data_IF_036347685895
#
_entry.id   IF_036347685895
#
_cell.length_a   1.000
_cell.length_b   1.000
_cell.length_c   1.000
_cell.angle_alpha   90.00
_cell.angle_beta   90.00
_cell.angle_gamma   90.00
#
_symmetry.space_group_name_H-M   'P 1'
#
loop_
_entity.id
_entity.type
_entity.pdbx_description
1 polymer ?
#
# COMPACT_ATOMS: atom_id res chain seq x y z
N UNK A 1 -3.38 -4.09 -32.16
CA UNK A 1 -3.96 -3.99 -30.96
C UNK A 1 -2.49 -3.96 -29.91
N UNK A 2 -2.23 -2.54 -29.68
CA UNK A 2 -0.83 -2.73 -28.75
C UNK A 2 -0.32 -3.10 -27.45
N UNK A 3 0.65 -3.93 -27.81
CA UNK A 3 0.25 -4.53 -26.38
C UNK A 3 1.01 -3.75 -25.16
N UNK A 4 -0.39 -2.89 -24.60
CA UNK A 4 -0.03 -2.22 -23.30
C UNK A 4 0.74 -3.05 -22.36
N UNK A 5 2.37 -2.39 -22.40
CA UNK A 5 2.95 -2.91 -21.18
C UNK A 5 2.57 -2.66 -19.78
N UNK A 6 2.35 -3.84 -18.81
CA UNK A 6 1.85 -3.69 -17.73
C UNK A 6 2.32 -2.90 -17.03
N UNK A 7 1.87 -2.31 -16.43
CA UNK A 7 2.36 -0.89 -15.38
C UNK A 7 2.40 -1.92 -13.80
N UNK A 8 3.90 -1.41 -13.65
CA UNK A 8 4.09 -1.53 -11.94
C UNK A 8 4.30 -0.63 -11.62
N UNK A 9 3.76 -0.23 -10.45
CA UNK A 9 3.58 1.15 -9.25
C UNK A 9 4.76 0.42 -8.22
N UNK A 10 6.18 1.62 -7.97
CA UNK A 10 6.93 0.76 -7.14
C UNK A 10 6.74 2.09 -6.10
N UNK A 11 6.79 1.79 -4.87
CA UNK A 11 7.24 3.10 -3.87
C UNK A 11 7.87 2.19 -2.17
N UNK A 12 7.43 3.42 -1.85
CA UNK A 12 7.36 3.12 -0.03
C UNK A 12 6.24 3.38 0.82
N UNK A 13 6.34 3.35 2.12
CA UNK A 13 5.29 3.36 2.74
C UNK A 13 5.70 4.62 3.95
N UNK A 14 5.77 5.81 2.73
CA UNK A 14 6.06 7.42 3.03
C UNK A 14 6.97 8.00 2.21
N UNK A 15 7.27 9.17 2.39
CA UNK A 15 8.41 9.96 1.62
C UNK A 15 9.07 10.19 2.65
N UNK A 16 9.10 10.87 4.22
CA UNK A 16 9.57 11.46 4.72
C UNK A 16 10.35 10.75 5.69
N UNK A 17 11.66 10.98 5.38
CA UNK A 17 13.10 10.36 5.49
C UNK A 17 14.68 10.72 5.62
N UNK A 18 14.73 11.25 6.62
CA UNK A 18 16.20 12.03 6.66
C UNK A 18 17.26 11.22 6.57
N UNK A 19 17.20 9.59 6.73
CA UNK A 19 18.32 8.72 6.36
C UNK A 19 18.38 8.69 4.84
N UNK A 20 17.51 8.96 4.20
CA UNK A 20 17.61 9.13 2.79
C UNK A 20 18.80 10.02 1.66
N UNK A 21 18.65 11.26 2.56
CA UNK A 21 20.15 12.08 2.66
C UNK A 21 21.10 11.72 1.71
N UNK A 22 21.99 11.85 0.57
CA UNK A 22 23.19 11.48 -0.34
C UNK A 22 22.64 9.75 -1.01
N UNK A 23 21.40 9.04 -0.87
CA UNK A 23 21.00 8.35 -1.38
C UNK A 23 19.93 8.66 -2.62
N UNK A 24 18.63 9.25 -2.29
CA UNK A 24 17.71 9.43 -3.16
C UNK A 24 17.23 10.99 -2.52
N UNK A 25 17.75 11.60 -1.53
CA UNK A 25 17.61 13.24 -1.64
C UNK A 25 19.10 13.71 -1.38
N UNK A 26 19.00 15.08 -2.54
CA UNK A 26 20.66 15.24 -2.63
C UNK A 26 20.62 15.30 -0.70
N UNK A 27 22.12 15.75 -0.27
CA UNK A 27 22.53 15.83 1.05
C UNK A 27 21.78 17.24 2.25
N UNK A 28 22.33 18.49 1.36
CA UNK A 28 21.79 19.64 1.55
C UNK A 28 20.15 19.45 1.55
N UNK A 29 19.23 18.69 0.98
CA UNK A 29 17.49 19.12 0.77
C UNK A 29 17.02 19.41 2.10
N UNK A 30 16.05 19.92 1.75
CA UNK A 30 15.42 20.90 2.86
C UNK A 30 13.98 19.54 3.48
N UNK A 31 13.46 19.18 4.24
CA UNK A 31 12.39 18.29 4.36
C UNK A 31 11.33 18.38 3.83
N UNK A 32 10.76 19.71 3.96
CA UNK A 32 9.57 20.16 3.33
C UNK A 32 9.53 19.98 1.96
N UNK A 33 10.95 19.94 1.10
CA UNK A 33 10.79 19.34 -0.37
C UNK A 33 10.72 18.00 -0.81
N UNK A 34 11.08 17.20 0.33
CA UNK A 34 11.25 15.74 -0.03
C UNK A 34 9.82 14.72 -0.57
N UNK A 35 8.78 15.36 -0.53
CA UNK A 35 7.94 14.74 -1.15
C UNK A 35 8.07 15.12 -3.54
N UNK A 36 8.23 16.31 -3.39
CA UNK A 36 8.67 16.26 -4.71
C UNK A 36 10.38 15.76 -5.21
N UNK A 37 11.18 15.76 -4.77
CA UNK A 37 12.41 14.72 -4.96
C UNK A 37 11.90 13.47 -4.94
N UNK A 38 10.88 12.81 -4.03
CA UNK A 38 10.76 11.46 -4.16
C UNK A 38 10.12 10.98 -5.39
N UNK A 39 9.14 11.59 -5.79
CA UNK A 39 8.13 12.14 -7.07
C UNK A 39 9.21 11.62 -8.41
N UNK A 40 10.51 12.49 -8.34
CA UNK A 40 11.39 12.35 -9.35
C UNK A 40 11.93 10.93 -9.82
N UNK A 41 12.06 10.05 -8.60
CA UNK A 41 12.21 8.21 -8.67
C UNK A 41 11.34 7.43 -8.71
N UNK A 42 9.98 7.84 -7.73
CA UNK A 42 9.03 6.89 -8.07
C UNK A 42 7.93 7.32 -8.81
N UNK A 43 6.85 6.94 -9.08
CA UNK A 43 5.38 7.27 -9.40
C UNK A 43 4.40 7.05 -8.64
N UNK A 44 4.91 6.69 -7.48
CA UNK A 44 3.49 6.42 -6.43
C UNK A 44 4.01 6.24 -4.59
N UNK A 45 3.14 6.55 -3.85
CA UNK A 45 3.63 6.58 -2.78
C UNK A 45 2.59 5.68 -2.10
N UNK A 46 3.19 5.45 -0.56
CA UNK A 46 1.79 4.78 0.26
C UNK A 46 2.16 5.62 1.19
N UNK A 47 0.69 6.84 1.45
CA UNK A 47 0.79 7.82 2.66
C UNK A 47 0.12 6.58 4.36
N UNK A 48 0.68 6.66 5.10
CA UNK A 48 1.01 5.70 6.12
C UNK A 48 0.63 6.79 7.29
N UNK A 49 0.69 8.47 7.67
CA UNK A 49 0.63 9.52 8.26
C UNK A 49 -0.63 9.37 8.39
N UNK A 50 -1.52 9.42 7.94
CA UNK A 50 -3.09 9.61 7.47
C UNK A 50 -3.78 8.36 8.68
N UNK A 51 -3.19 7.31 8.74
CA UNK A 51 -3.47 6.11 10.10
C UNK A 51 -3.33 6.96 11.49
N UNK A 52 -2.76 7.57 11.72
CA UNK A 52 -2.66 8.36 12.73
C UNK A 52 -3.75 9.93 13.23
N UNK A 53 -3.60 10.30 12.03
CA UNK A 53 -4.27 11.87 11.82
C UNK A 53 -4.99 11.95 10.39
N UNK A 54 -5.94 12.59 10.11
CA UNK A 54 -6.57 13.26 9.08
C UNK A 54 -5.93 14.00 8.22
N UNK A 55 -5.05 14.15 7.18
CA UNK A 55 -4.59 15.28 6.40
C UNK A 55 -5.70 16.45 6.15
N UNK A 56 -4.98 17.64 6.32
CA UNK A 56 -5.72 18.66 6.50
C UNK A 56 -5.79 19.29 4.69
N UNK A 57 -6.93 20.03 4.05
CA UNK A 57 -6.77 20.26 2.76
C UNK A 57 -5.91 20.68 2.24
N UNK A 58 -5.00 21.42 3.14
CA UNK A 58 -3.32 22.34 2.87
C UNK A 58 -2.70 21.62 2.83
N UNK A 59 -2.37 19.98 3.37
CA UNK A 59 -1.93 19.08 3.05
C UNK A 59 -1.61 18.35 1.85
N UNK A 60 -3.54 18.40 2.02
CA UNK A 60 -3.18 17.48 0.50
C UNK A 60 -3.01 17.98 -0.95
N UNK A 61 -3.35 19.48 -0.53
CA UNK A 61 -3.42 20.65 -1.51
C UNK A 61 -1.68 20.31 -2.24
N UNK A 62 -0.52 20.23 -1.19
CA UNK A 62 0.62 20.17 -1.37
C UNK A 62 1.21 19.37 -2.03
N UNK A 63 0.49 18.07 -1.41
CA UNK A 63 1.03 16.63 -2.39
C UNK A 63 0.24 16.76 -3.69
N UNK A 64 -0.85 17.61 -4.26
CA UNK A 64 -1.20 17.37 -5.74
C UNK A 64 0.19 18.38 -6.28
N UNK A 65 0.26 19.26 -5.83
CA UNK A 65 1.34 20.67 -6.30
C UNK A 65 2.82 20.04 -6.25
N UNK A 66 3.37 19.30 -5.76
CA UNK A 66 4.62 18.71 -5.06
C UNK A 66 4.67 16.94 -6.93
N UNK A 67 3.69 16.85 -6.82
CA UNK A 67 4.15 15.35 -7.62
C UNK A 67 3.76 16.20 -8.96
N UNK A 68 4.21 15.29 -10.32
CA UNK A 68 3.56 15.49 -11.24
C UNK A 68 2.09 14.86 -11.77
N UNK A 69 1.29 14.88 -12.84
CA UNK A 69 -0.07 14.52 -12.50
C UNK A 69 -0.37 12.73 -12.96
N UNK A 70 0.80 12.04 -13.37
CA UNK A 70 0.92 10.40 -13.04
C UNK A 70 1.29 9.44 -11.58
N UNK A 71 2.07 10.60 -11.04
CA UNK A 71 1.66 10.28 -9.74
C UNK A 71 0.95 9.99 -8.85
N UNK A 72 0.61 8.57 -8.18
CA UNK A 72 -0.34 8.33 -7.79
C UNK A 72 -0.18 7.78 -6.05
N UNK A 73 -1.06 8.36 -5.11
CA UNK A 73 -1.44 7.97 -3.82
C UNK A 73 -2.24 6.64 -3.28
N UNK A 74 -1.82 5.78 -2.58
CA UNK A 74 -2.58 4.90 -2.12
C UNK A 74 -2.43 5.53 -0.56
N UNK A 75 -3.98 5.20 0.18
CA UNK A 75 -3.98 6.10 1.45
C UNK A 75 -4.16 5.26 2.39
N UNK A 76 -3.70 4.95 3.31
CA UNK A 76 -3.90 4.32 4.64
C UNK A 76 -5.16 5.17 5.48
N UNK A 77 -5.91 3.74 5.87
CA UNK A 77 -7.13 4.33 6.69
C UNK A 77 -6.70 4.37 8.04
N UNK A 78 -7.55 5.25 8.58
CA UNK A 78 -7.20 5.47 10.07
C UNK A 78 -7.40 4.59 11.26
N UNK A 79 -6.27 4.12 12.32
CA UNK A 79 -6.65 3.48 12.79
C UNK A 79 -7.86 3.36 14.14
N UNK A 80 -8.50 4.08 13.89
CA UNK A 80 -9.71 4.52 14.50
C UNK A 80 -11.00 3.66 14.17
N UNK A 81 -11.02 3.29 12.35
CA UNK A 81 -11.39 2.83 11.64
C UNK A 81 -11.13 0.69 12.11
N UNK A 82 -10.40 0.60 11.56
CA UNK A 82 -9.41 -0.72 11.60
C UNK A 82 -9.50 -1.20 13.13
N UNK A 83 -8.73 -0.48 14.23
CA UNK A 83 -8.12 -1.20 15.44
C UNK A 83 -8.88 -0.57 16.20
N UNK A 84 -10.28 0.12 16.28
CA UNK A 84 -10.70 0.38 17.54
C UNK A 84 -12.71 -0.01 17.64
N UNK A 85 -12.80 -1.29 17.61
CA UNK A 85 -13.86 -2.19 17.64
C UNK A 85 -14.75 -2.01 16.45
N UNK A 86 -15.57 -3.29 16.04
CA UNK A 86 -16.02 -3.09 14.95
C UNK A 86 -17.36 -2.89 15.17
N UNK A 87 -18.35 -1.40 14.71
CA UNK A 87 -19.21 -1.16 14.84
C UNK A 87 -19.73 -0.70 13.08
N UNK A 88 -21.40 -0.41 13.24
CA UNK A 88 -22.13 0.03 12.01
C UNK A 88 -21.71 1.09 11.80
N UNK A 89 -21.33 2.11 12.94
CA UNK A 89 -20.99 3.52 12.79
C UNK A 89 -19.63 3.67 11.60
N UNK A 90 -18.84 1.95 11.76
CA UNK A 90 -17.69 2.19 11.49
C UNK A 90 -17.60 2.48 9.51
N UNK A 91 -18.93 2.04 8.74
CA UNK A 91 -18.96 2.55 7.54
C UNK A 91 -18.93 4.11 7.35
N UNK A 92 -19.96 4.45 7.83
CA UNK A 92 -19.66 6.19 7.69
C UNK A 92 -18.98 6.80 7.86
N UNK A 93 -17.96 6.34 8.96
CA UNK A 93 -16.68 7.03 9.31
C UNK A 93 -15.66 6.32 7.76
N UNK A 94 -15.89 5.97 7.46
CA UNK A 94 -14.51 4.71 6.31
C UNK A 94 -15.68 5.78 4.94
N UNK A 95 -16.45 5.70 5.00
CA UNK A 95 -17.25 6.34 3.59
C UNK A 95 -16.80 7.84 3.63
N UNK A 96 -17.00 8.70 4.72
CA UNK A 96 -16.43 9.85 5.03
C UNK A 96 -14.99 10.28 5.03
N UNK A 97 -14.23 9.75 5.25
CA UNK A 97 -12.88 9.44 4.75
C UNK A 97 -12.66 9.58 3.73
N UNK A 98 -13.08 8.41 2.70
CA UNK A 98 -12.62 7.92 1.49
C UNK A 98 -13.12 8.94 0.39
N UNK A 99 -14.39 9.67 0.36
CA UNK A 99 -15.12 10.66 0.21
C UNK A 99 -14.49 11.91 0.35
N UNK A 100 -13.83 12.40 1.49
CA UNK A 100 -12.65 13.40 1.80
C UNK A 100 -11.42 13.38 1.20
N UNK A 101 -10.69 12.35 0.81
CA UNK A 101 -9.65 12.34 0.86
C UNK A 101 -9.71 12.71 -1.28
N UNK A 102 -10.80 11.38 -1.67
CA UNK A 102 -11.09 11.99 -3.12
C UNK A 102 -11.78 12.98 -3.90
N UNK A 103 -11.93 14.02 -3.11
CA UNK A 103 -12.52 15.34 -3.13
C UNK A 103 -11.70 16.26 -3.69
N UNK A 104 -10.32 16.30 -2.59
CA UNK A 104 -9.36 16.26 -2.74
C UNK A 104 -8.15 16.35 -3.60
N UNK A 105 -7.96 14.42 -3.83
CA UNK A 105 -6.96 14.41 -4.80
C UNK A 105 -7.55 13.31 -5.77
N UNK A 106 -8.43 13.21 -5.98
CA UNK A 106 -9.45 12.61 -7.33
C UNK A 106 -8.51 11.91 -8.65
N UNK A 107 -7.80 13.08 -9.25
CA UNK A 107 -6.62 12.52 -10.59
C UNK A 107 -5.70 11.64 -10.11
N UNK A 108 -5.14 11.66 -8.49
CA UNK A 108 -3.94 10.93 -8.44
C UNK A 108 -4.56 9.83 -7.38
N UNK A 109 -5.12 9.89 -6.68
CA UNK A 109 -6.12 8.59 -5.92
C UNK A 109 -5.95 7.39 -6.36
N UNK A 110 -5.11 6.61 -5.97
CA UNK A 110 -5.10 5.39 -6.55
C UNK A 110 -5.81 4.16 -5.56
N UNK A 111 -6.24 4.31 -4.38
CA UNK A 111 -6.90 3.59 -3.53
C UNK A 111 -6.72 3.92 -2.50
N UNK A 112 -7.15 2.96 -1.41
CA UNK A 112 -7.12 2.80 0.03
C UNK A 112 -6.74 1.49 0.37
N UNK A 113 -5.73 1.75 1.54
CA UNK A 113 -4.91 0.60 2.50
C UNK A 113 -5.56 0.08 3.65
N UNK A 114 -6.60 -0.69 3.96
CA UNK A 114 -6.96 -0.68 5.43
C UNK A 114 -6.63 -2.15 5.63
N UNK A 115 -5.58 -1.56 7.01
CA UNK A 115 -4.94 -2.71 7.27
C UNK A 115 -5.59 -3.15 8.77
N UNK A 116 -5.44 -4.82 9.09
CA UNK A 116 -5.91 -4.79 10.40
C UNK A 116 -5.40 -5.48 11.40
N UNK A 117 -4.95 -5.15 12.52
CA UNK A 117 -4.39 -6.19 13.53
C UNK A 117 -4.48 -7.58 13.93
N UNK A 118 -3.53 -8.44 14.13
CA UNK A 118 -3.37 -9.37 14.23
C UNK A 118 -4.25 -10.08 15.41
N UNK A 119 -5.02 -8.93 16.43
CA UNK A 119 -6.33 -10.01 16.77
C UNK A 119 -7.56 -10.09 15.81
N UNK A 120 -7.57 -9.34 14.69
CA UNK A 120 -8.50 -9.51 13.96
C UNK A 120 -8.31 -10.78 13.30
N UNK A 121 -9.52 -11.74 13.60
CA UNK A 121 -8.99 -13.47 12.89
C UNK A 121 -10.42 -13.55 12.06
N UNK A 122 -10.23 -14.32 10.87
CA UNK A 122 -11.08 -14.45 10.24
C UNK A 122 -12.34 -15.54 10.73
N UNK A 123 -13.42 -15.30 10.84
CA UNK A 123 -14.16 -15.57 11.30
C UNK A 123 -15.95 -15.01 10.74
N UNK A 124 -17.16 -15.69 10.75
CA UNK A 124 -18.37 -15.13 10.65
C UNK A 124 -18.29 -13.83 10.98
N UNK A 125 -18.37 -13.10 11.84
CA UNK A 125 -18.69 -12.06 12.01
C UNK A 125 -17.47 -10.80 12.05
N UNK A 126 -16.55 -11.32 11.79
CA UNK A 126 -15.94 -10.34 11.11
C UNK A 126 -15.73 -9.80 9.47
N UNK A 127 -15.64 -11.22 9.02
CA UNK A 127 -16.32 -11.65 7.73
C UNK A 127 -17.72 -10.85 7.05
N UNK A 128 -18.40 -10.89 8.00
CA UNK A 128 -19.94 -9.86 7.73
C UNK A 128 -19.52 -8.77 8.02
N UNK A 129 -18.50 -8.30 9.04
CA UNK A 129 -18.36 -7.29 9.00
C UNK A 129 -17.81 -6.45 7.83
N UNK A 130 -17.05 -6.96 7.06
CA UNK A 130 -15.96 -6.71 5.47
C UNK A 130 -16.90 -5.99 4.28
N UNK A 131 -18.01 -7.12 5.16
CA UNK A 131 -18.80 -7.28 3.28
C UNK A 131 -20.07 -6.19 3.70
N UNK A 132 -20.00 -5.84 5.46
CA UNK A 132 -20.83 -4.95 5.39
C UNK A 132 -20.53 -3.58 5.62
N UNK A 133 -18.79 -3.07 5.52
CA UNK A 133 -17.98 -1.58 5.71
C UNK A 133 -17.40 -1.68 4.74
N UNK A 134 -16.85 -2.14 3.35
CA UNK A 134 -16.50 -2.21 2.62
C UNK A 134 -16.79 -1.87 1.42
N UNK A 135 -16.39 -0.41 0.81
CA UNK A 135 -17.38 -0.03 -0.32
C UNK A 135 -16.63 -0.28 -1.66
N UNK A 136 -17.22 -0.37 -2.62
CA UNK A 136 -16.70 -0.40 -4.08
C UNK A 136 -16.75 0.42 -5.03
N UNK A 137 -17.02 1.61 -3.90
CA UNK A 137 -16.71 2.95 -4.76
C UNK A 137 -15.12 3.21 -5.22
N UNK A 138 -14.41 2.81 -4.61
CA UNK A 138 -13.12 2.98 -4.26
C UNK A 138 -12.11 1.59 -4.66
N UNK A 139 -10.52 1.81 -5.26
CA UNK A 139 -9.85 0.52 -5.08
C UNK A 139 -9.71 0.07 -3.74
N UNK A 140 -9.87 -0.75 -3.00
CA UNK A 140 -9.31 -0.95 -1.38
C UNK A 140 -8.50 -2.49 -1.46
N UNK A 141 -7.43 -2.26 -0.60
CA UNK A 141 -6.29 -2.91 -0.36
C UNK A 141 -6.65 -3.42 0.65
N UNK A 142 -6.96 -4.48 0.99
CA UNK A 142 -7.01 -5.27 2.46
C UNK A 142 -5.62 -5.91 3.08
N UNK A 143 -5.38 -5.53 4.33
CA UNK A 143 -3.61 -5.77 4.82
C UNK A 143 -4.04 -6.48 5.67
N UNK A 144 -3.98 -7.75 5.93
CA UNK A 144 -4.42 -8.79 7.27
C UNK A 144 -3.08 -9.06 7.97
N UNK A 145 -3.13 -9.08 9.65
CA UNK A 145 -1.82 -9.95 9.94
C UNK A 145 -2.06 -10.97 11.07
N UNK A 146 -3.38 -11.58 10.67
CA UNK A 146 -3.18 -13.38 11.12
C UNK A 146 -3.59 -14.21 9.53
N UNK A 147 -3.21 -15.49 9.80
CA UNK A 147 -2.96 -16.32 9.15
C UNK A 147 -3.93 -16.98 8.42
N UNK A 148 -4.66 -16.52 9.41
CA UNK A 148 -6.44 -17.28 8.84
C UNK A 148 -6.77 -16.77 7.98
N UNK A 149 -6.70 -15.74 7.39
CA UNK A 149 -7.72 -15.13 6.25
C UNK A 149 -6.82 -15.43 5.10
N UNK A 150 -5.71 -16.22 5.22
CA UNK A 150 -5.34 -17.31 3.42
C UNK A 150 -6.16 -18.55 3.79
N UNK A 151 -7.32 -18.16 2.98
CA UNK A 151 -7.81 -19.51 2.69
C UNK A 151 -9.19 -19.35 1.08
N UNK A 152 -9.44 -20.55 0.75
CA UNK A 152 -10.32 -20.27 -0.30
C UNK A 152 -11.16 -19.53 -0.34
N UNK A 153 -11.78 -19.96 0.50
CA UNK A 153 -13.32 -18.77 0.55
C UNK A 153 -13.10 -17.25 0.91
N UNK A 154 -12.02 -17.15 1.68
CA UNK A 154 -11.47 -15.63 1.81
C UNK A 154 -11.08 -14.97 0.22
N UNK A 155 -10.62 -15.77 -0.26
CA UNK A 155 -10.02 -15.26 -1.67
C UNK A 155 -11.39 -15.16 -2.42
N UNK A 156 -12.06 -16.23 -2.92
CA UNK A 156 -13.35 -15.90 -3.10
C UNK A 156 -14.23 -14.90 -3.11
N UNK A 157 -14.29 -14.62 -2.15
CA UNK A 157 -15.32 -13.24 -1.46
C UNK A 157 -14.51 -11.81 -1.88
N UNK A 158 -13.01 -11.96 -2.01
CA UNK A 158 -12.63 -11.19 -2.19
C UNK A 158 -12.74 -10.79 -4.06
N UNK A 159 -12.82 -12.17 -4.64
CA UNK A 159 -13.24 -12.07 -6.30
C UNK A 159 -14.65 -11.36 -6.32
N UNK A 160 -15.51 -11.69 -5.64
CA UNK A 160 -16.71 -11.49 -5.97
C UNK A 160 -16.82 -9.57 -5.54
N UNK A 161 -16.31 -9.16 -4.44
CA UNK A 161 -16.27 -8.03 -4.42
C UNK A 161 -15.08 -7.09 -5.20
N UNK A 162 -14.49 -7.20 -6.05
CA UNK A 162 -13.19 -7.05 -6.48
C UNK A 162 -12.36 -5.99 -5.69
N UNK A 163 -12.08 -6.65 -4.33
CA UNK A 163 -11.32 -5.99 -3.43
C UNK A 163 -9.90 -6.60 -3.44
N UNK A 164 -9.27 -6.36 -2.94
CA UNK A 164 -7.55 -6.34 -3.85
C UNK A 164 -7.37 -6.76 -2.04
N UNK A 165 -6.50 -8.19 -2.01
CA UNK A 165 -5.75 -9.00 -1.01
C UNK A 165 -4.60 -8.54 -1.43
N UNK A 166 -4.41 -7.93 -0.16
CA UNK A 166 -2.39 -7.54 -0.08
C UNK A 166 -1.70 -8.46 0.16
N UNK A 167 -0.36 -8.98 -0.42
CA UNK A 167 0.17 -9.73 -0.37
C UNK A 167 1.37 -9.23 0.69
N UNK A 168 2.16 -9.55 1.34
CA UNK A 168 2.68 -8.81 2.47
C UNK A 168 4.21 -10.02 2.98
N UNK A 169 5.03 -9.28 2.76
CA UNK A 169 6.01 -10.11 3.52
C UNK A 169 6.66 -9.43 4.88
N UNK A 170 6.28 -10.20 5.87
CA UNK A 170 6.34 -10.04 7.46
C UNK A 170 6.57 -10.86 8.36
N UNK A 171 7.32 -10.26 9.11
CA UNK A 171 8.20 -10.88 10.50
C UNK A 171 6.99 -12.02 10.98
N UNK A 172 7.10 -13.42 10.92
CA UNK A 172 6.10 -13.98 11.69
C UNK A 172 5.84 -15.53 10.77
N UNK A 173 4.10 -15.97 11.11
CA UNK A 173 3.65 -16.88 10.45
C UNK A 173 2.38 -16.56 9.30
N UNK A 174 2.91 -15.24 8.66
CA UNK A 174 1.91 -14.71 7.59
C UNK A 174 2.41 -15.40 6.15
N UNK A 175 1.90 -15.69 5.25
CA UNK A 175 2.13 -16.05 4.41
C UNK A 175 2.56 -15.33 3.31
N UNK A 176 3.64 -15.22 2.61
CA UNK A 176 3.93 -14.58 1.68
C UNK A 176 4.10 -14.41 0.18
N UNK A 177 2.76 -14.99 0.28
CA UNK A 177 2.78 -15.47 -1.64
C UNK A 177 1.82 -13.92 -2.13
N UNK A 178 2.11 -14.29 -3.57
CA UNK A 178 1.23 -13.06 -4.30
C UNK A 178 0.16 -13.43 -4.91
N UNK A 179 -1.13 -12.51 -4.10
CA UNK A 179 -2.53 -12.79 -3.91
C UNK A 179 -2.97 -12.40 -5.75
N UNK A 180 -3.47 -12.72 -6.01
CA UNK A 180 -4.42 -12.60 -6.89
C UNK A 180 -5.78 -12.21 -7.09
N UNK A 181 -6.44 -11.35 -7.50
CA UNK A 181 -8.11 -11.44 -7.34
C UNK A 181 -8.29 -11.07 -8.62
N UNK A 182 -9.98 -10.59 -8.68
CA UNK A 182 -10.97 -10.11 -9.91
C UNK A 182 -10.43 -8.60 -9.85
N UNK A 183 -9.81 -8.26 -8.78
CA UNK A 183 -9.37 -6.81 -8.78
C UNK A 183 -8.56 -6.60 -9.72
N UNK A 184 -8.74 -4.74 -10.76
CA UNK A 184 -7.89 -4.21 -11.97
C UNK A 184 -6.14 -4.43 -11.49
N UNK A 185 -6.00 -4.50 -10.24
CA UNK A 185 -4.65 -4.36 -10.13
C UNK A 185 -4.34 -4.88 -8.55
N UNK A 186 -3.03 -5.64 -8.60
CA UNK A 186 -2.23 -6.26 -7.07
C UNK A 186 -1.80 -5.64 -6.25
N UNK A 187 -1.99 -5.91 -5.18
CA UNK A 187 -0.88 -4.96 -4.05
C UNK A 187 0.07 -5.66 -3.21
N UNK A 188 1.31 -5.49 -3.03
CA UNK A 188 2.31 -6.31 -2.35
C UNK A 188 2.77 -4.90 -1.15
N UNK A 189 3.00 -5.59 -0.29
CA UNK A 189 3.92 -5.20 0.95
C UNK A 189 5.32 -5.63 1.40
N UNK A 190 6.40 -5.15 1.67
CA UNK A 190 7.74 -5.72 2.26
C UNK A 190 8.06 -4.44 3.51
N UNK A 191 7.72 -5.19 4.69
CA UNK A 191 7.67 -4.75 5.81
C UNK A 191 9.35 -4.92 6.54
N UNK A 192 10.27 -6.17 5.73
CA UNK A 192 11.23 -5.95 6.58
C UNK A 192 11.25 -7.56 7.63
N UNK A 193 12.08 -8.77 6.76
CA UNK A 193 12.06 -9.96 7.73
C UNK A 193 13.45 -10.30 7.99
N UNK A 194 14.04 -10.64 8.51
CA UNK A 194 13.01 -10.69 9.82
C UNK A 194 12.65 -9.83 11.05
N UNK A 195 13.76 -8.87 10.83
CA UNK A 195 13.19 -7.46 11.73
C UNK A 195 12.77 -6.47 11.35
N UNK A 196 10.82 -6.19 11.88
CA UNK A 196 10.15 -5.27 10.82
C UNK A 196 10.66 -3.93 11.06
N UNK A 197 10.28 -3.46 9.82
CA UNK A 197 10.52 -1.71 9.47
C UNK A 197 12.18 -1.64 9.44
N UNK A 198 13.27 -3.41 9.60
CA UNK A 198 14.44 -2.81 9.33
C UNK A 198 15.10 -3.11 8.55
N UNK A 199 15.50 -5.45 8.38
CA UNK A 199 15.69 -5.86 7.58
C UNK A 199 15.44 -5.79 6.28
N UNK A 200 17.15 -5.49 5.84
CA UNK A 200 16.75 -5.44 3.94
C UNK A 200 16.20 -6.73 3.56
N UNK A 201 15.73 -6.80 2.20
CA UNK A 201 15.52 -8.15 1.06
C UNK A 201 16.75 -8.44 0.13
N UNK A 202 17.02 -9.53 0.46
CA UNK A 202 18.10 -10.27 -0.71
C UNK A 202 17.62 -10.01 -2.47
N UNK A 203 18.54 -9.86 -3.07
CA UNK A 203 18.13 -9.69 -4.50
C UNK A 203 17.94 -11.00 -4.99
N UNK A 204 17.90 -12.10 -4.50
CA UNK A 204 17.35 -13.09 -4.82
C UNK A 204 16.03 -13.44 -4.56
N UNK A 205 15.66 -13.05 -3.42
CA UNK A 205 14.20 -12.71 -2.37
C UNK A 205 13.36 -11.67 -3.91
N UNK A 206 13.63 -10.61 -4.07
CA UNK A 206 13.32 -9.65 -5.36
C UNK A 206 12.99 -9.98 -6.20
N UNK A 207 13.89 -11.10 -6.91
CA UNK A 207 14.01 -11.42 -7.74
C UNK A 207 13.02 -12.65 -8.31
N UNK A 208 12.75 -13.09 -7.21
CA UNK A 208 11.37 -14.00 -7.34
C UNK A 208 10.38 -13.73 -6.76
N UNK A 209 10.00 -12.44 -6.55
CA UNK A 209 9.11 -11.92 -6.21
C UNK A 209 8.75 -11.16 -7.15
N UNK A 210 9.71 -10.41 -7.61
CA UNK A 210 9.46 -9.81 -9.83
C UNK A 210 8.57 -11.03 -10.21
N UNK A 211 9.14 -12.13 -10.32
CA UNK A 211 9.09 -13.06 -11.27
C UNK A 211 7.64 -13.41 -11.17
N UNK A 212 6.77 -13.78 -9.62
CA UNK A 212 5.73 -13.75 -9.32
C UNK A 212 4.67 -12.92 -9.99
N UNK A 213 5.04 -11.58 -9.41
CA UNK A 213 4.55 -10.67 -10.10
C UNK A 213 3.81 -10.41 -11.52
N UNK A 214 5.11 -10.80 -12.37
CA UNK A 214 5.20 -10.68 -13.70
C UNK A 214 3.70 -11.61 -13.98
N UNK A 215 4.30 -13.13 -13.41
CA UNK A 215 3.16 -13.85 -14.14
C UNK A 215 1.72 -13.67 -13.48
N UNK A 216 1.30 -12.39 -13.24
CA UNK A 216 0.43 -12.78 -12.72
C UNK A 216 -0.40 -11.92 -14.24
N UNK A 217 0.58 -11.00 -15.05
CA UNK A 217 -0.15 -10.23 -15.76
C UNK A 217 -0.98 -9.08 -15.60
N UNK A 218 -1.05 -8.65 -14.75
CA UNK A 218 -2.00 -7.54 -14.26
C UNK A 218 -0.94 -6.37 -13.29
N UNK A 219 -1.37 -4.99 -13.60
CA UNK A 219 -0.70 -4.16 -12.79
C UNK A 219 -0.47 -4.37 -11.37
N UNK A 220 0.61 -3.85 -10.89
CA UNK A 220 0.62 -3.61 -9.38
C UNK A 220 0.79 -2.60 -8.71
N UNK A 221 1.34 -2.58 -7.67
CA UNK A 221 1.36 -1.49 -6.61
C UNK A 221 2.39 -2.27 -5.70
N UNK A 222 3.42 -1.60 -5.43
CA UNK A 222 4.19 -2.68 -4.53
C UNK A 222 4.83 -1.41 -3.58
N UNK A 223 5.23 -1.50 -2.51
CA UNK A 223 5.59 -0.83 -1.03
C UNK A 223 6.57 -1.36 -0.17
N UNK A 224 7.94 -1.07 -0.22
CA UNK A 224 8.40 -1.26 0.96
C UNK A 224 8.54 -0.15 2.27
N UNK A 225 8.56 -1.08 3.13
CA UNK A 225 7.57 -0.43 4.39
C UNK A 225 8.96 -0.34 5.48
N UNK A 226 10.18 -1.35 5.01
CA UNK A 226 11.05 -1.41 6.09
C UNK A 226 12.10 0.36 5.73
N UNK A 227 11.55 1.08 6.43
CA UNK A 227 11.67 2.46 6.46
C UNK A 227 13.25 2.56 7.34
N UNK A 228 13.51 1.86 8.08
CA UNK A 228 13.93 2.64 9.77
C UNK A 228 15.55 3.01 9.02
N UNK A 229 15.71 2.32 8.27
CA UNK A 229 17.42 2.93 7.49
C UNK A 229 17.02 3.35 5.89
N UNK A 230 18.13 2.45 5.20
CA UNK A 230 18.23 2.88 3.13
C UNK A 230 17.84 1.44 2.89
N UNK A 231 17.60 0.51 3.48
CA UNK A 231 16.74 -0.25 3.24
C UNK A 231 15.78 -0.23 2.50
N UNK A 232 14.65 0.07 2.43
CA UNK A 232 13.66 0.43 1.76
C UNK A 232 14.02 1.18 0.18
N UNK A 233 15.25 2.16 0.13
CA UNK A 233 15.41 2.76 -1.33
C UNK A 233 16.46 1.63 -2.10
N UNK A 234 17.37 1.04 -1.17
CA UNK A 234 17.94 -0.06 -1.89
C UNK A 234 17.36 -1.14 -2.38
N UNK A 235 16.38 -2.20 -2.00
CA UNK A 235 15.57 -2.60 -2.47
C UNK A 235 15.01 -2.39 -3.39
N UNK A 236 14.02 -1.67 -2.93
CA UNK A 236 13.18 -0.78 -4.14
C UNK A 236 13.85 -0.39 -5.72
N UNK A 237 15.19 0.55 -5.66
CA UNK A 237 16.02 0.57 -6.58
C UNK A 237 15.97 -0.76 -6.95
N UNK A 238 16.54 -1.29 -6.83
CA UNK A 238 16.78 -3.01 -7.10
C UNK A 238 16.15 -3.41 -8.09
N UNK A 239 14.08 -3.55 -7.19
CA UNK A 239 13.18 -4.18 -7.54
C UNK A 239 12.80 -3.19 -9.28
N UNK A 240 13.19 -2.03 -8.42
CA UNK A 240 12.71 -1.14 -10.06
C UNK A 240 13.36 -1.55 -11.52
N UNK A 241 14.72 -2.00 -11.29
CA UNK A 241 15.43 -2.54 -12.56
C UNK A 241 15.16 -3.73 -13.13
N UNK A 242 14.69 -4.66 -12.43
CA UNK A 242 14.18 -5.87 -12.98
C UNK A 242 13.03 -5.73 -12.55
N UNK A 243 11.67 -5.18 -12.49
CA UNK A 243 10.83 -4.69 -13.45
C UNK A 243 10.42 -4.08 -14.46
N UNK A 244 11.23 -3.02 -14.73
CA UNK A 244 11.46 -2.53 -15.98
C UNK A 244 11.67 -3.00 -17.60
#
# INVERSE_FOLDING_TARGET
>A
MENSKIKFHLGCSGFYNANWKGLLYPENSNNKDFLKLYSQTYNTVEINSTFYRKPTKKTLQKWMDETNDDFKFFIKVPKTITHSGYSEHKKEELDNFCQYINENISGKLAGFLIQFPSSFHCNEKNTQWLVETLSNDYPIAVEFRHQSWWNDEIFNLFNQHQWIFSGVSFPGKIPEDVIVTNSKIGYYRLHGKPTLYKSPYSEAFLTDLAKEIKATNQPFYIYFNNTWGTSAIENSLYLKKILD
#
